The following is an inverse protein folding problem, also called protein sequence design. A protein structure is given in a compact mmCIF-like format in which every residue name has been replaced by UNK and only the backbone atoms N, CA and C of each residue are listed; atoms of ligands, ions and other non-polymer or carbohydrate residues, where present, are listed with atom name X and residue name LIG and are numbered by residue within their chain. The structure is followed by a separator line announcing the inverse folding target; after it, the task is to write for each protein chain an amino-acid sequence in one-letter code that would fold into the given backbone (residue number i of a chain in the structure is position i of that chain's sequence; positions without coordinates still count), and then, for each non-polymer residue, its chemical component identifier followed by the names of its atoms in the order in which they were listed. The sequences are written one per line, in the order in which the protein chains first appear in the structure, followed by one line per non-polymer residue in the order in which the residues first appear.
data_IF_000692477460
#
_entry.id   IF_000692477460
#
_cell.length_a   1.000
_cell.length_b   1.000
_cell.length_c   1.000
_cell.angle_alpha   90.00
_cell.angle_beta   90.00
_cell.angle_gamma   90.00
#
_symmetry.space_group_name_H-M   'P 1'
#
loop_
_entity.id
_entity.type
_entity.pdbx_description
1 polymer ?
#
# COMPACT_ATOMS: atom_id res chain seq x y z
N UNK A 1 8.09 -0.43 6.45
CA UNK A 1 8.41 -1.83 6.36
C UNK A 1 7.21 -1.54 4.82
N UNK A 2 7.88 -1.23 3.68
CA UNK A 2 7.19 -1.44 2.62
C UNK A 2 6.20 -2.69 2.91
N UNK A 3 6.49 -3.61 2.79
CA UNK A 3 5.24 -4.88 2.50
C UNK A 3 4.71 -5.25 3.90
N UNK A 4 4.70 -4.28 4.83
CA UNK A 4 3.98 -4.22 6.13
C UNK A 4 2.81 -3.23 5.85
N UNK A 5 2.87 -1.81 5.02
CA UNK A 5 2.14 -1.24 4.60
C UNK A 5 0.80 -1.54 3.47
N UNK A 6 1.55 -2.42 2.56
CA UNK A 6 0.79 -3.10 1.68
C UNK A 6 0.00 -4.29 2.02
N UNK A 7 0.65 -5.15 2.71
CA UNK A 7 0.06 -5.97 3.88
C UNK A 7 -1.17 -5.16 4.85
N UNK A 8 -0.67 -4.06 5.37
CA UNK A 8 -1.88 -3.61 5.90
C UNK A 8 -2.44 -2.95 5.04
N UNK A 9 -3.09 -2.48 3.68
CA UNK A 9 -3.57 -1.85 3.26
C UNK A 9 -4.58 -3.03 2.43
N UNK A 10 -3.83 -4.12 1.92
CA UNK A 10 -4.74 -5.39 1.73
C UNK A 10 -5.79 -5.42 2.48
N UNK A 11 -4.95 -5.90 3.65
CA UNK A 11 -6.50 -6.37 4.85
C UNK A 11 -7.29 -5.20 5.14
N UNK A 12 -6.97 -4.13 5.09
CA UNK A 12 -8.09 -2.97 4.84
C UNK A 12 -9.38 -3.01 4.34
N UNK A 13 -8.74 -3.42 2.90
CA UNK A 13 -9.78 -3.47 1.87
C UNK A 13 -10.75 -4.69 2.35
N UNK A 14 -10.04 -5.85 2.43
CA UNK A 14 -10.93 -6.48 2.55
C UNK A 14 -11.85 -6.56 4.34
N UNK A 15 -11.29 -6.12 5.39
CA UNK A 15 -12.11 -6.19 6.23
C UNK A 15 -13.33 -5.08 6.00
N UNK A 16 -13.06 -3.99 5.30
CA UNK A 16 -14.06 -3.07 5.24
C UNK A 16 -15.25 -3.38 3.75
N UNK A 17 -14.68 -4.34 3.04
CA UNK A 17 -15.66 -5.28 1.89
C UNK A 17 -15.05 -4.43 0.29
N UNK A 18 -14.47 -3.78 0.47
CA UNK A 18 -13.83 -3.08 -0.81
C UNK A 18 -13.05 -3.64 -1.87
N UNK A 19 -12.26 -4.98 -1.29
CA UNK A 19 -11.85 -5.91 -1.76
C UNK A 19 -12.14 -7.28 -1.39
N UNK A 20 -12.48 -8.59 -2.03
CA UNK A 20 -12.90 -9.67 -1.27
C UNK A 20 -11.36 -10.50 -1.38
N UNK A 21 -11.64 -11.67 -0.49
CA UNK A 21 -10.42 -12.06 -0.14
C UNK A 21 -9.68 -12.89 -0.80
N UNK A 22 -10.74 -13.49 -2.25
CA UNK A 22 -10.11 -13.97 -3.35
C UNK A 22 -8.99 -13.23 -4.12
N UNK A 23 -9.23 -12.21 -4.14
CA UNK A 23 -8.15 -10.83 -5.16
C UNK A 23 -7.25 -10.41 -3.92
N UNK A 24 -6.38 -10.92 -2.91
CA UNK A 24 -5.72 -10.65 -1.75
C UNK A 24 -4.29 -10.55 -2.96
N UNK A 25 -4.10 -12.04 -3.10
CA UNK A 25 -2.69 -12.06 -4.04
C UNK A 25 -2.87 -10.88 -5.40
N UNK A 26 -4.17 -10.68 -6.21
CA UNK A 26 -4.36 -9.64 -7.04
C UNK A 26 -3.89 -8.74 -6.65
N UNK A 27 -4.18 -7.76 -5.88
CA UNK A 27 -4.11 -6.85 -4.98
C UNK A 27 -2.92 -6.61 -4.60
N UNK A 28 -2.30 -7.49 -3.90
CA UNK A 28 -0.93 -7.35 -3.23
C UNK A 28 -0.32 -6.66 -4.44
N UNK A 29 0.02 -7.80 -5.74
CA UNK A 29 0.99 -7.92 -6.86
C UNK A 29 0.46 -6.40 -7.54
N UNK A 30 -0.53 -5.90 -7.49
CA UNK A 30 -0.62 -4.36 -7.77
C UNK A 30 -0.57 -3.38 -7.20
N UNK A 31 -0.86 -3.25 -5.81
CA UNK A 31 0.27 -2.45 -4.84
C UNK A 31 2.15 -2.38 -5.05
N UNK A 32 2.74 -3.59 -5.02
CA UNK A 32 3.51 -3.97 -5.55
C UNK A 32 4.35 -3.55 -6.67
N UNK A 33 3.69 -3.30 -7.69
CA UNK A 33 4.19 -2.75 -9.34
C UNK A 33 3.88 -1.45 -9.28
N UNK A 34 2.66 -0.88 -8.65
CA UNK A 34 2.82 0.91 -8.37
C UNK A 34 3.72 1.10 -7.61
N UNK A 35 4.55 0.01 -6.67
CA UNK A 35 5.49 0.50 -5.81
C UNK A 35 6.86 0.49 -6.36
N UNK A 36 7.21 -0.32 -7.48
CA UNK A 36 8.13 -0.92 -8.55
C UNK A 36 8.81 -1.43 -7.62
N UNK A 37 8.35 -2.77 -7.11
CA UNK A 37 8.91 -3.64 -6.11
C UNK A 37 8.97 -5.16 -6.37
N UNK A 38 9.23 -5.91 -7.30
CA UNK A 38 9.62 -6.98 -7.72
C UNK A 38 9.51 -8.31 -6.46
N UNK A 39 9.77 -7.78 -5.22
CA UNK A 39 10.39 -8.98 -4.09
C UNK A 39 8.58 -9.06 -3.31
N UNK A 40 8.32 -9.38 -2.62
CA UNK A 40 7.48 -9.77 -2.00
C UNK A 40 7.74 -10.73 -0.54
N UNK A 41 7.81 -10.09 0.80
CA UNK A 41 8.08 -10.64 1.90
C UNK A 41 6.72 -11.14 2.72
N UNK A 42 6.38 -11.75 2.92
CA UNK A 42 5.24 -12.17 4.11
C UNK A 42 5.92 -11.53 5.68
N UNK A 43 5.62 -10.79 6.18
CA UNK A 43 5.66 -10.12 7.15
C UNK A 43 5.08 -10.14 8.16
N UNK A 44 4.88 -10.18 9.45
CA UNK A 44 4.05 -10.04 10.58
C UNK A 44 3.80 -9.15 11.13
N UNK A 45 2.77 -8.57 10.92
CA UNK A 45 2.51 -7.17 11.35
C UNK A 45 0.98 -7.36 12.16
N UNK A 46 0.72 -6.18 12.87
CA UNK A 46 -0.36 -6.29 13.32
C UNK A 46 -1.78 -5.79 12.68
N UNK A 47 -2.50 -6.41 12.39
CA UNK A 47 -3.88 -6.54 11.23
C UNK A 47 -5.33 -6.20 12.38
N UNK A 48 -4.80 -6.14 14.02
CA UNK A 48 -6.01 -5.02 14.57
C UNK A 48 -5.78 -4.01 14.63
N UNK A 49 -6.84 -3.40 14.15
CA UNK A 49 -6.68 -1.38 14.16
C UNK A 49 -6.00 -1.22 13.32
N UNK A 50 -6.23 -1.47 11.33
CA UNK A 50 -5.24 -0.49 10.77
C UNK A 50 -5.95 0.76 10.72
N UNK A 51 -5.25 1.48 10.54
CA UNK A 51 -5.38 3.14 10.57
C UNK A 51 -5.04 3.49 9.01
N UNK A 52 -5.93 3.59 8.37
CA UNK A 52 -5.91 3.91 7.06
C UNK A 52 -5.03 4.95 6.99
N UNK A 53 -4.56 6.11 7.12
CA UNK A 53 -4.00 7.16 7.02
C UNK A 53 -2.69 7.19 7.26
N UNK A 54 -2.38 6.48 8.18
CA UNK A 54 -0.91 6.05 8.20
C UNK A 54 -0.35 5.39 7.30
N UNK A 55 -1.36 4.05 6.55
CA UNK A 55 -0.77 3.32 6.11
C UNK A 55 -0.63 4.14 4.47
N UNK A 56 -1.44 4.70 4.35
CA UNK A 56 -1.44 5.28 2.86
C UNK A 56 -0.37 6.23 3.17
N UNK A 57 -0.14 6.94 4.04
CA UNK A 57 1.19 8.13 4.46
C UNK A 57 2.74 7.24 4.50
N UNK A 58 2.66 6.03 4.90
CA UNK A 58 3.55 5.38 4.65
C UNK A 58 3.86 4.81 3.82
N UNK A 59 3.33 4.47 2.43
CA UNK A 59 3.41 4.01 1.21
C UNK A 59 3.51 5.47 -0.02
N UNK A 60 2.87 6.63 0.34
CA UNK A 60 3.35 7.88 -0.31
C UNK A 60 5.07 8.18 0.10
N UNK A 61 5.44 8.25 1.35
CA UNK A 61 6.51 8.30 1.80
C UNK A 61 7.52 7.95 1.31
N UNK A 62 7.43 6.23 1.43
CA UNK A 62 8.23 5.17 1.07
C UNK A 62 8.38 5.80 -0.63
N UNK A 63 7.26 6.02 -1.65
CA UNK A 63 7.06 5.96 -3.07
C UNK A 63 8.28 7.45 -3.67
N UNK A 64 8.03 8.29 -2.59
CA UNK A 64 9.23 9.92 -2.63
C UNK A 64 10.79 9.88 -2.41
N UNK A 65 10.31 8.67 -1.25
CA UNK A 65 11.78 7.86 -0.88
C UNK A 65 12.54 7.17 -1.74
N UNK A 66 12.40 6.42 -2.92
CA UNK A 66 12.26 5.54 -3.68
C UNK A 66 12.22 6.53 -5.02
N UNK A 67 11.89 7.88 -5.36
CA UNK A 67 12.02 8.40 -6.65
C UNK A 67 10.84 7.83 -7.29
N UNK A 68 10.29 7.53 -7.14
CA UNK A 68 8.58 6.60 -7.69
C UNK A 68 7.90 8.04 -8.07
N UNK A 69 7.60 8.76 -7.17
CA UNK A 69 6.86 9.91 -7.93
C UNK A 69 8.22 11.43 -6.69
N UNK A 70 7.84 12.50 -7.44
CA UNK A 70 8.44 14.02 -7.01
C UNK A 70 7.47 14.08 -5.52
N UNK A 71 8.12 14.60 -4.73
CA UNK A 71 8.00 15.24 -3.76
C UNK A 71 7.31 16.34 -3.50
N UNK A 72 5.86 16.22 -4.40
CA UNK A 72 5.26 17.70 -4.24
C UNK A 72 3.75 17.27 -4.07
N UNK A 73 3.25 18.41 -3.60
CA UNK A 73 1.66 17.93 -3.23
C UNK A 73 0.76 17.38 -4.07
N UNK A 74 0.80 17.86 -5.28
CA UNK A 74 0.91 17.25 -6.89
C UNK A 74 0.70 15.75 -6.73
N UNK A 75 1.77 15.26 -7.17
CA UNK A 75 1.93 13.92 -7.44
C UNK A 75 1.26 13.01 -6.37
N UNK A 76 1.88 13.41 -5.14
CA UNK A 76 1.05 12.55 -3.83
C UNK A 76 -0.33 12.33 -4.09
N UNK A 77 -0.86 13.34 -4.23
CA UNK A 77 -2.11 13.13 -4.40
C UNK A 77 -2.77 12.33 -5.34
N UNK A 78 -1.75 12.06 -7.12
CA UNK A 78 -2.41 11.69 -7.92
C UNK A 78 -2.18 10.08 -7.35
N UNK A 79 -1.09 9.99 -6.78
CA UNK A 79 -0.52 8.38 -6.07
C UNK A 79 -1.55 8.29 -5.81
N UNK A 80 -2.19 8.58 -4.45
CA UNK A 80 -3.00 8.38 -3.62
C UNK A 80 -4.23 8.12 -4.13
N UNK A 81 -4.68 8.84 -5.57
CA UNK A 81 -5.98 8.44 -6.38
C UNK A 81 -6.05 6.76 -6.86
N UNK A 82 -4.58 6.62 -7.17
CA UNK A 82 -4.38 5.08 -7.36
C UNK A 82 -4.10 4.04 -6.89
N UNK A 83 -3.56 4.48 -5.92
CA UNK A 83 -3.76 3.51 -4.26
C UNK A 83 -5.50 3.22 -3.93
#
# INVERSE_FOLDING_TARGET
MIYESIKKLVQYGINTGLTPETERIYTTNLLLDLVKEDNYEDVSCDLDNIVLEDVLKDLLDEAVRRGIIEDSIGYRDLFDTKL
#
